data_IF_560253694464
#
_entry.id   IF_560253694464
#
_cell.length_a   1.000
_cell.length_b   1.000
_cell.length_c   1.000
_cell.angle_alpha   90.00
_cell.angle_beta   90.00
_cell.angle_gamma   90.00
#
_symmetry.space_group_name_H-M   'P 1'
#
loop_
_entity.id
_entity.type
_entity.pdbx_description
1 polymer ?
#
# COMPACT_ATOMS: atom_id res chain seq x y z
N UNK A 1 -3.24 -5.73 36.71
CA UNK A 1 -3.75 -4.95 36.55
C UNK A 1 -3.35 -3.34 36.74
N UNK A 2 -2.72 -3.30 35.63
CA UNK A 2 -2.63 -2.15 34.80
C UNK A 2 -2.70 -1.87 33.61
N UNK A 3 -3.78 -1.07 33.38
CA UNK A 3 -4.17 -0.85 32.04
C UNK A 3 -3.53 0.16 30.90
N UNK A 4 -2.75 -0.28 29.75
CA UNK A 4 -2.25 0.29 28.67
C UNK A 4 -3.08 -0.03 27.76
N UNK A 5 -4.43 -0.31 28.03
CA UNK A 5 -5.01 -0.35 26.39
C UNK A 5 -4.99 1.46 26.15
N UNK A 6 -4.27 1.57 25.44
CA UNK A 6 -4.52 3.01 24.74
C UNK A 6 -5.82 2.65 24.34
N UNK A 7 -6.86 3.44 24.56
CA UNK A 7 -8.21 3.46 24.19
C UNK A 7 -7.51 4.38 22.21
N UNK A 8 -7.79 3.26 22.07
CA UNK A 8 -7.66 3.50 20.37
C UNK A 8 -8.47 5.00 20.23
N UNK A 9 -7.78 5.83 20.28
CA UNK A 9 -8.65 7.45 20.06
C UNK A 9 -10.25 7.58 19.81
N UNK A 10 -10.90 8.42 20.30
CA UNK A 10 -12.58 8.11 19.65
C UNK A 10 -12.52 8.92 18.43
N UNK A 11 -11.90 9.55 17.73
CA UNK A 11 -11.42 10.09 16.39
C UNK A 11 -11.00 8.97 15.54
N UNK A 12 -10.50 7.80 15.42
CA UNK A 12 -10.55 7.09 14.52
C UNK A 12 -11.77 5.81 14.08
N UNK A 13 -12.40 5.45 15.43
CA UNK A 13 -14.01 5.14 15.17
C UNK A 13 -14.95 5.78 14.84
N UNK A 14 -14.52 7.39 14.73
CA UNK A 14 -15.46 8.44 13.92
C UNK A 14 -15.16 8.27 12.43
N UNK A 15 -14.17 8.14 11.75
CA UNK A 15 -13.88 8.03 10.84
C UNK A 15 -13.92 7.04 10.03
N UNK A 16 -14.27 6.33 10.18
CA UNK A 16 -15.51 4.90 9.58
C UNK A 16 -16.53 5.37 9.36
N UNK A 17 -17.67 6.59 9.51
CA UNK A 17 -18.74 6.16 9.96
C UNK A 17 -19.19 7.74 10.25
N UNK A 18 -18.54 8.69 9.63
CA UNK A 18 -19.13 10.51 9.66
C UNK A 18 -18.79 11.22 8.12
N UNK A 19 -19.25 11.60 7.40
CA UNK A 19 -18.95 12.50 6.82
C UNK A 19 -19.03 14.14 6.77
N UNK A 20 -19.31 13.76 8.33
CA UNK A 20 -19.11 15.14 8.82
C UNK A 20 -17.73 16.04 9.42
N UNK A 21 -16.67 15.81 8.60
CA UNK A 21 -15.63 16.12 8.90
C UNK A 21 -14.38 16.46 7.92
N UNK A 22 -14.84 16.09 6.61
CA UNK A 22 -14.20 16.33 5.92
C UNK A 22 -14.64 17.58 5.00
N UNK A 23 -15.56 18.25 5.33
CA UNK A 23 -15.96 19.21 4.37
C UNK A 23 -15.30 20.55 3.79
N UNK A 24 -14.51 21.10 4.84
CA UNK A 24 -13.66 22.42 4.26
C UNK A 24 -13.00 22.22 3.12
N UNK A 25 -11.78 21.23 2.97
CA UNK A 25 -10.59 21.04 2.18
C UNK A 25 -10.98 20.32 1.07
N UNK A 26 -12.54 19.23 0.76
CA UNK A 26 -13.05 18.81 -0.16
C UNK A 26 -13.65 20.24 -1.04
N UNK A 27 -14.28 20.67 -0.52
CA UNK A 27 -14.83 22.15 -1.31
C UNK A 27 -14.00 22.52 -2.49
N UNK A 28 -12.97 22.35 -2.93
CA UNK A 28 -12.39 22.82 -4.10
C UNK A 28 -12.15 21.59 -5.32
N UNK A 29 -12.75 20.53 -4.88
CA UNK A 29 -12.29 19.11 -5.70
C UNK A 29 -13.55 19.37 -6.44
N UNK A 30 -13.74 20.09 -7.42
CA UNK A 30 -14.59 19.81 -8.68
C UNK A 30 -15.11 18.67 -9.33
N UNK A 31 -14.35 17.74 -10.02
CA UNK A 31 -14.35 16.52 -9.94
C UNK A 31 -12.86 15.28 -9.82
N UNK A 32 -13.15 14.17 -9.19
CA UNK A 32 -11.76 13.16 -9.47
C UNK A 32 -11.63 12.22 -9.84
N UNK A 33 -10.63 12.26 -10.47
CA UNK A 33 -10.59 10.74 -11.17
C UNK A 33 -9.42 9.65 -10.38
N UNK A 34 -9.59 8.52 -10.06
CA UNK A 34 -8.95 6.94 -9.08
C UNK A 34 -9.08 6.20 -10.01
N UNK A 35 -7.43 5.90 -10.13
CA UNK A 35 -7.18 4.80 -10.92
C UNK A 35 -6.36 3.17 -9.85
N UNK A 36 -7.13 2.78 -10.03
CA UNK A 36 -6.91 1.41 -8.85
C UNK A 36 -7.50 1.06 -8.12
N UNK A 37 -8.79 2.07 -7.99
CA UNK A 37 -9.64 1.44 -7.08
C UNK A 37 -10.55 0.14 -6.55
N UNK A 38 -9.99 -0.59 -7.34
CA UNK A 38 -10.37 -2.50 -7.05
C UNK A 38 -9.27 -3.04 -6.17
N UNK A 39 -7.46 -2.53 -5.93
CA UNK A 39 -6.29 -2.64 -5.36
C UNK A 39 -6.82 -2.57 -3.72
N UNK A 40 -5.56 -2.38 -3.29
CA UNK A 40 -6.13 -2.75 -1.90
C UNK A 40 -5.79 -1.77 -1.34
N UNK A 41 -4.45 -0.59 -1.84
CA UNK A 41 -4.87 0.90 -1.60
C UNK A 41 -5.88 1.64 -2.05
N UNK A 42 -6.37 1.28 -3.30
CA UNK A 42 -7.24 2.16 -4.02
C UNK A 42 -8.50 2.02 -3.57
N UNK A 43 -9.20 0.88 -3.48
CA UNK A 43 -10.27 0.44 -2.32
C UNK A 43 -10.63 1.45 -1.26
N UNK A 44 -9.42 1.35 -0.31
CA UNK A 44 -9.12 2.01 1.07
C UNK A 44 -9.09 3.88 0.34
N UNK A 45 -8.40 4.10 -0.38
CA UNK A 45 -8.74 5.57 -1.10
C UNK A 45 -10.10 5.86 -1.43
N UNK A 46 -10.65 4.93 -1.89
CA UNK A 46 -12.65 4.92 -2.24
C UNK A 46 -13.05 5.39 -1.30
N UNK A 47 -12.89 4.28 -0.73
CA UNK A 47 -13.97 4.05 0.45
C UNK A 47 -13.37 5.86 1.78
N UNK A 48 -12.27 6.21 1.95
CA UNK A 48 -11.80 7.67 2.62
C UNK A 48 -12.57 8.77 2.24
N UNK A 49 -12.54 8.71 0.51
CA UNK A 49 -12.92 9.49 -0.11
C UNK A 49 -14.85 10.20 -0.31
N UNK A 50 -15.36 8.42 -0.34
CA UNK A 50 -16.74 8.63 -0.24
C UNK A 50 -16.93 9.19 1.32
N UNK A 51 -16.53 8.54 2.24
CA UNK A 51 -16.80 8.90 3.45
C UNK A 51 -16.23 10.42 4.33
N UNK A 52 -15.96 10.91 2.94
CA UNK A 52 -15.41 12.30 2.97
C UNK A 52 -16.43 13.12 2.20
N UNK A 53 -17.10 12.87 2.05
CA UNK A 53 -18.60 13.26 0.88
C UNK A 53 -18.11 13.50 -0.88
N UNK A 54 -17.26 13.18 -1.41
CA UNK A 54 -16.73 13.34 -2.30
C UNK A 54 -17.48 12.17 -3.59
N UNK A 55 -18.29 11.68 -3.08
CA UNK A 55 -19.39 10.22 -3.90
C UNK A 55 -19.24 10.79 -4.85
N UNK A 56 -20.10 11.63 -5.24
CA UNK A 56 -21.01 12.35 -6.79
C UNK A 56 -20.06 12.76 -7.74
N UNK A 57 -18.33 13.21 -6.92
CA UNK A 57 -17.69 13.64 -7.71
C UNK A 57 -16.14 13.05 -8.41
N UNK A 58 -16.45 11.99 -7.41
CA UNK A 58 -15.72 10.65 -8.34
C UNK A 58 -16.23 10.01 -9.10
N UNK A 59 -15.00 9.64 -10.40
CA UNK A 59 -14.88 8.75 -11.60
C UNK A 59 -13.51 7.50 -11.32
N UNK A 60 -13.76 6.54 -11.44
CA UNK A 60 -13.38 5.78 -10.93
C UNK A 60 -12.99 4.52 -12.48
N UNK A 61 -11.62 4.15 -12.88
CA UNK A 61 -11.07 3.77 -13.69
C UNK A 61 -10.86 2.13 -13.39
N UNK A 62 -11.72 1.47 -14.39
CA UNK A 62 -12.13 0.19 -14.31
C UNK A 62 -12.11 -0.57 -15.22
N UNK A 63 -10.95 -1.11 -15.08
CA UNK A 63 -11.40 -2.98 -16.25
C UNK A 63 -12.48 -3.71 -15.95
N UNK A 64 -13.32 -3.75 -16.70
CA UNK A 64 -14.35 -5.20 -16.76
C UNK A 64 -14.74 -4.51 -18.21
N UNK A 65 -15.56 -6.05 -18.35
CA UNK A 65 -16.12 -6.37 -19.58
C UNK A 65 -17.27 -5.01 -20.16
N UNK A 66 -18.29 -4.44 -18.90
CA UNK A 66 -18.72 -3.26 -19.00
C UNK A 66 -18.83 -2.59 -18.09
N UNK A 67 -19.89 -1.70 -18.20
CA UNK A 67 -20.50 -0.60 -17.31
C UNK A 67 -21.23 -1.46 -15.74
N UNK A 68 -22.06 -2.12 -15.57
CA UNK A 68 -22.39 -2.55 -14.78
C UNK A 68 -21.53 -3.60 -14.17
N UNK A 69 -20.37 -4.68 -14.89
CA UNK A 69 -19.41 -5.12 -14.08
C UNK A 69 -18.52 -4.30 -13.11
N UNK A 70 -18.20 -3.07 -14.03
CA UNK A 70 -17.08 -2.28 -13.70
C UNK A 70 -17.76 -1.82 -12.14
N UNK A 71 -19.37 -1.48 -12.09
CA UNK A 71 -19.90 -0.70 -10.82
C UNK A 71 -20.19 -2.28 -9.72
N UNK A 72 -20.25 -3.43 -10.12
CA UNK A 72 -20.08 -4.48 -9.54
C UNK A 72 -19.15 -4.53 -8.51
N UNK A 73 -17.50 -4.69 -9.31
CA UNK A 73 -16.23 -4.94 -8.95
C UNK A 73 -16.20 -3.74 -7.75
N UNK A 74 -16.44 -2.43 -8.23
CA UNK A 74 -16.11 -1.12 -7.67
C UNK A 74 -16.68 -1.29 -5.93
N UNK A 75 -18.06 -1.82 -5.87
CA UNK A 75 -19.04 -2.19 -4.80
C UNK A 75 -18.28 -3.26 -4.18
N UNK A 76 -17.86 -4.49 -4.58
CA UNK A 76 -17.58 -5.60 -3.99
C UNK A 76 -15.76 -4.74 -2.81
N UNK A 77 -15.21 -4.11 -4.04
CA UNK A 77 -13.88 -3.56 -3.55
C UNK A 77 -14.38 -2.75 -2.06
N UNK A 78 -14.80 -1.65 -2.52
CA UNK A 78 -15.65 -0.62 -1.06
C UNK A 78 -15.64 -1.69 -0.16
N UNK A 79 -16.93 -2.70 -0.29
CA UNK A 79 -17.43 -3.31 0.99
C UNK A 79 -16.29 -4.08 1.84
N UNK A 80 -15.32 -4.44 0.98
CA UNK A 80 -14.04 -5.15 1.65
C UNK A 80 -13.37 -4.16 2.13
N UNK A 81 -12.91 -3.13 1.66
CA UNK A 81 -12.14 -2.07 2.18
C UNK A 81 -13.39 -1.46 3.31
N UNK A 82 -14.63 -1.89 3.87
CA UNK A 82 -15.65 -1.25 4.93
C UNK A 82 -16.13 0.36 4.81
N UNK A 83 -16.41 0.41 3.16
CA UNK A 83 -17.44 1.30 3.02
C UNK A 83 -18.86 0.96 3.74
N UNK A 84 -19.65 1.26 4.01
CA UNK A 84 -20.74 1.25 4.99
C UNK A 84 -21.71 0.52 3.25
N UNK A 85 -22.50 -0.35 3.54
CA UNK A 85 -23.86 -1.29 2.72
C UNK A 85 -23.99 0.43 1.72
N UNK A 86 -24.69 1.12 2.95
CA UNK A 86 -25.46 2.20 2.25
C UNK A 86 -24.77 3.08 1.24
N UNK A 87 -23.98 3.71 1.56
CA UNK A 87 -23.01 4.20 0.68
C UNK A 87 -22.04 3.39 -0.81
N UNK A 88 -21.79 2.15 -0.07
CA UNK A 88 -21.57 1.08 -1.66
C UNK A 88 -22.66 0.78 -2.50
N UNK A 89 -23.93 1.01 -2.34
CA UNK A 89 -25.05 0.80 -3.06
C UNK A 89 -25.19 2.25 -4.35
N UNK A 90 -24.67 3.50 -3.58
CA UNK A 90 -25.15 4.62 -4.32
C UNK A 90 -23.86 4.94 -5.14
N UNK A 91 -22.54 3.83 -5.77
CA UNK A 91 -22.20 3.66 -6.62
C UNK A 91 -22.63 3.19 -8.21
N UNK A 92 -22.68 4.30 -8.92
CA UNK A 92 -23.36 3.67 -10.09
C UNK A 92 -22.37 3.91 -10.98
N UNK A 93 -22.84 4.09 -12.27
CA UNK A 93 -22.67 4.26 -13.61
C UNK A 93 -21.91 5.35 -13.81
N UNK A 94 -22.19 6.34 -12.91
CA UNK A 94 -22.02 7.94 -12.89
C UNK A 94 -20.13 8.13 -11.76
N UNK A 95 -19.83 6.94 -11.54
CA UNK A 95 -18.81 6.59 -11.11
C UNK A 95 -17.94 6.16 -11.60
N UNK A 96 -17.91 4.88 -12.69
CA UNK A 96 -17.17 4.10 -13.35
C UNK A 96 -16.93 4.81 -15.19
N UNK A 97 -15.86 4.65 -15.21
CA UNK A 97 -15.40 4.44 -16.95
C UNK A 97 -15.05 3.19 -16.58
N UNK A 98 -15.15 2.22 -17.74
CA UNK A 98 -14.48 0.88 -18.09
C UNK A 98 -13.15 1.34 -18.98
N UNK A 99 -11.57 0.92 -18.52
CA UNK A 99 -11.09 0.88 -19.27
C UNK A 99 -9.47 0.17 -18.63
N UNK A 100 -8.82 0.33 -19.42
CA UNK A 100 -7.09 0.07 -18.95
C UNK A 100 -6.31 1.39 -18.99
N UNK A 101 -5.30 1.79 -18.23
CA UNK A 101 -4.82 2.73 -18.07
C UNK A 101 -4.37 2.99 -19.64
N UNK A 102 -3.68 2.15 -20.62
CA UNK A 102 -3.38 2.59 -21.64
C UNK A 102 -4.42 2.60 -22.78
N UNK A 103 -5.88 2.41 -22.60
CA UNK A 103 -6.62 2.23 -23.99
C UNK A 103 -6.80 3.88 -24.00
N UNK A 104 -7.41 4.10 -25.33
CA UNK A 104 -8.21 5.52 -25.63
C UNK A 104 -9.37 5.55 -25.59
N UNK A 105 -9.59 6.64 -24.55
CA UNK A 105 -11.14 6.74 -24.42
C UNK A 105 -11.78 7.89 -25.60
N UNK A 106 -12.94 7.69 -25.75
CA UNK A 106 -13.80 8.40 -27.22
C UNK A 106 -15.11 9.16 -26.53
N UNK A 107 -15.59 10.10 -27.24
CA UNK A 107 -16.88 10.61 -26.56
C UNK A 107 -17.28 11.07 -24.99
N UNK A 108 -18.55 10.32 -24.67
CA UNK A 108 -18.66 10.95 -22.82
C UNK A 108 -17.96 10.55 -21.73
N UNK A 109 -17.55 9.46 -22.20
CA UNK A 109 -15.91 8.94 -20.83
C UNK A 109 -14.55 9.94 -21.11
N UNK A 110 -13.89 10.37 -22.36
CA UNK A 110 -13.09 11.26 -22.85
C UNK A 110 -13.31 12.94 -22.46
N UNK A 111 -14.79 13.05 -22.37
CA UNK A 111 -15.26 14.38 -21.40
C UNK A 111 -15.21 14.31 -20.22
N UNK A 112 -15.85 12.85 -19.68
CA UNK A 112 -15.50 13.07 -18.21
C UNK A 112 -14.68 13.18 -17.50
N UNK A 113 -13.51 12.38 -17.96
CA UNK A 113 -11.59 12.07 -17.61
C UNK A 113 -11.47 13.88 -18.02
N UNK A 114 -11.21 14.69 -19.03
CA UNK A 114 -11.28 15.66 -19.41
C UNK A 114 -11.62 16.72 -18.42
N UNK A 115 -12.77 16.96 -17.96
CA UNK A 115 -13.29 17.77 -16.46
C UNK A 115 -12.09 17.08 -15.14
N UNK A 116 -11.42 16.51 -15.36
CA UNK A 116 -10.60 16.03 -13.96
C UNK A 116 -10.35 17.65 -13.14
N UNK A 117 -9.93 17.72 -12.17
CA UNK A 117 -9.72 18.94 -11.55
C UNK A 117 -8.34 18.35 -10.22
N UNK A 118 -9.07 16.90 -10.03
CA UNK A 118 -7.58 16.15 -9.51
C UNK A 118 -7.50 14.71 -10.13
N UNK A 119 -6.11 14.04 -9.85
CA UNK A 119 -6.28 12.38 -10.13
C UNK A 119 -5.55 12.02 -8.92
N UNK A 120 -6.56 10.50 -8.86
CA UNK A 120 -5.23 10.00 -7.73
C UNK A 120 -5.15 8.79 -8.37
N UNK A 121 -3.73 8.59 -8.74
CA UNK A 121 -3.36 7.35 -9.74
C UNK A 121 -2.34 6.27 -8.84
N UNK A 122 -3.24 5.50 -7.70
CA UNK A 122 -2.55 4.31 -7.43
C UNK A 122 -2.77 3.04 -8.06
N UNK A 123 -3.31 2.68 -9.51
CA UNK A 123 -2.86 1.90 -10.12
C UNK A 123 -1.46 1.38 -10.50
N UNK A 124 -1.57 0.08 -10.67
CA UNK A 124 0.12 -0.44 -10.97
C UNK A 124 -0.29 -1.96 -10.12
N UNK A 125 0.69 -3.15 -10.95
CA UNK A 125 0.53 -4.32 -10.29
C UNK A 125 1.67 -4.44 -9.13
N UNK A 126 1.57 -4.59 -8.32
CA UNK A 126 2.38 -4.53 -7.11
C UNK A 126 3.23 -6.29 -6.62
N UNK A 127 2.68 -6.95 -7.85
CA UNK A 127 3.39 -8.50 -8.11
C UNK A 127 4.86 -8.18 -8.63
N UNK A 128 6.02 -8.64 -7.79
CA UNK A 128 7.26 -8.56 -8.56
C UNK A 128 7.67 -10.07 -8.99
N UNK A 129 6.71 -10.36 -9.40
CA UNK A 129 6.68 -12.10 -9.84
C UNK A 129 7.81 -12.47 -11.04
N UNK A 130 7.70 -12.00 -11.59
CA UNK A 130 8.30 -12.40 -13.11
C UNK A 130 8.59 -11.30 -13.89
N UNK A 131 8.46 -9.80 -13.19
CA UNK A 131 8.94 -8.49 -13.98
C UNK A 131 8.34 -8.08 -15.26
N UNK A 132 7.53 -9.08 -16.13
CA UNK A 132 7.97 -8.94 -17.50
C UNK A 132 6.57 -8.20 -17.80
N UNK A 133 5.61 -7.58 -16.79
CA UNK A 133 5.10 -6.14 -16.64
C UNK A 133 5.17 -4.96 -16.63
N UNK A 134 6.50 -5.21 -15.78
CA UNK A 134 7.14 -3.59 -15.32
C UNK A 134 7.02 -2.50 -16.18
N UNK A 135 7.54 -2.93 -17.46
CA UNK A 135 7.64 -1.78 -18.38
C UNK A 135 6.68 -1.18 -19.18
N UNK A 136 5.74 -2.43 -19.50
CA UNK A 136 3.56 -1.75 -19.82
C UNK A 136 3.53 -1.21 -18.80
N UNK A 137 3.45 -1.36 -17.33
CA UNK A 137 2.60 -0.67 -16.44
C UNK A 137 3.35 0.89 -16.15
N UNK A 138 4.43 1.08 -16.51
CA UNK A 138 5.12 2.28 -16.81
C UNK A 138 4.83 3.57 -17.74
N UNK A 139 4.66 2.61 -18.75
CA UNK A 139 3.95 3.02 -20.34
C UNK A 139 2.40 3.44 -19.82
N UNK A 140 1.80 2.13 -19.78
CA UNK A 140 0.45 2.42 -19.73
C UNK A 140 0.20 4.15 -18.35
N UNK A 141 1.34 3.44 -17.14
CA UNK A 141 0.71 4.95 -16.29
C UNK A 141 0.92 6.14 -16.59
N UNK A 142 2.20 6.17 -17.47
CA UNK A 142 2.33 7.51 -18.31
C UNK A 142 1.71 8.04 -19.65
N UNK A 143 0.98 7.07 -20.25
CA UNK A 143 0.07 7.32 -21.39
C UNK A 143 -1.25 7.67 -20.33
N UNK A 144 -1.84 7.09 -19.48
CA UNK A 144 -2.86 7.74 -18.61
C UNK A 144 -2.65 9.14 -18.45
N UNK A 145 -1.42 9.13 -17.24
CA UNK A 145 -1.08 11.15 -16.94
C UNK A 145 -0.94 11.47 -17.92
N UNK A 146 -0.25 11.52 -18.84
CA UNK A 146 -0.15 12.27 -20.28
C UNK A 146 -1.10 13.00 -20.51
N UNK A 147 -2.44 12.62 -20.51
CA UNK A 147 -4.00 13.42 -20.97
C UNK A 147 -3.95 14.20 -19.85
N UNK A 148 -3.79 14.31 -18.98
CA UNK A 148 -3.58 15.65 -17.50
C UNK A 148 -2.47 16.85 -18.06
N UNK A 149 -1.69 16.54 -18.53
CA UNK A 149 -0.42 17.57 -19.22
C UNK A 149 -0.92 19.14 -19.26
N UNK A 150 -1.87 18.56 -19.80
CA UNK A 150 -2.65 20.15 -20.49
C UNK A 150 -4.04 20.28 -20.06
N UNK A 151 -4.09 19.68 -19.30
CA UNK A 151 -5.82 20.18 -18.67
C UNK A 151 -5.62 21.78 -17.54
N UNK A 152 -6.50 22.38 -18.13
CA UNK A 152 -5.85 23.73 -17.62
C UNK A 152 -6.46 23.80 -16.55
N UNK A 153 -7.85 22.68 -16.02
CA UNK A 153 -8.58 22.74 -14.70
C UNK A 153 -7.77 22.14 -13.80
N UNK A 154 -6.85 20.97 -14.24
CA UNK A 154 -5.94 20.52 -13.00
C UNK A 154 -5.49 21.16 -12.66
N UNK A 155 -5.75 20.60 -10.76
CA UNK A 155 -5.05 21.22 -9.71
C UNK A 155 -3.91 20.56 -9.14
N UNK A 156 -4.25 19.13 -9.20
CA UNK A 156 -3.52 18.37 -8.56
C UNK A 156 -3.39 16.75 -9.37
N UNK A 157 -2.50 16.37 -9.46
CA UNK A 157 -2.04 15.01 -9.77
C UNK A 157 -1.26 14.07 -8.73
N UNK A 158 -1.92 12.93 -8.18
CA UNK A 158 -1.15 12.60 -6.81
C UNK A 158 -0.83 11.14 -7.77
N UNK A 159 0.40 10.88 -7.05
CA UNK A 159 1.01 9.35 -8.11
C UNK A 159 1.26 8.70 -6.42
N UNK A 160 1.04 7.30 -6.53
CA UNK A 160 0.91 6.58 -5.31
C UNK A 160 2.58 5.56 -5.25
N UNK A 161 3.07 6.59 -5.06
CA UNK A 161 5.07 5.66 -5.41
C UNK A 161 5.14 4.78 -4.39
N UNK A 162 6.59 4.35 -3.74
CA UNK A 162 6.72 3.66 -3.20
C UNK A 162 7.92 4.81 -2.12
N UNK A 163 8.31 4.55 -1.02
CA UNK A 163 9.90 5.16 -0.34
C UNK A 163 10.81 4.24 -0.75
N UNK A 164 10.36 2.67 -0.70
CA UNK A 164 11.75 2.44 -1.13
C UNK A 164 12.27 2.48 -2.55
N UNK A 165 12.00 3.21 -3.19
CA UNK A 165 12.57 3.89 -4.43
C UNK A 165 14.16 4.75 -4.24
N UNK A 166 13.95 5.06 -3.03
CA UNK A 166 15.51 5.89 -2.35
C UNK A 166 15.85 4.74 -1.43
N UNK A 167 17.19 4.68 -1.33
CA UNK A 167 17.94 3.70 -0.44
C UNK A 167 19.36 3.71 -0.33
N UNK A 168 19.19 3.92 0.95
CA UNK A 168 20.82 3.30 1.48
C UNK A 168 20.83 3.06 2.02
N UNK A 169 22.45 2.34 2.94
CA UNK A 169 22.69 1.19 3.57
C UNK A 169 21.85 1.17 5.19
N UNK A 170 21.07 1.50 5.51
CA UNK A 170 20.59 1.70 6.73
C UNK A 170 20.23 2.95 6.88
N UNK A 171 19.55 3.34 7.88
CA UNK A 171 19.34 4.83 8.76
C UNK A 171 18.03 5.08 8.55
N UNK A 172 17.81 6.55 8.45
CA UNK A 172 16.40 7.49 8.24
C UNK A 172 16.91 7.73 6.75
N UNK A 173 15.96 7.59 5.82
CA UNK A 173 16.24 7.92 4.23
C UNK A 173 15.25 9.29 4.79
N UNK A 174 15.43 10.47 3.85
CA UNK A 174 15.00 11.49 3.42
C UNK A 174 14.22 11.61 2.29
N UNK A 175 13.33 12.11 1.89
CA UNK A 175 12.62 12.32 0.86
C UNK A 175 13.50 12.74 -0.34
N UNK A 176 14.20 13.63 -0.11
CA UNK A 176 15.03 14.52 -1.38
C UNK A 176 16.78 13.74 -1.21
N UNK A 177 16.48 12.28 -0.60
CA UNK A 177 17.84 12.39 -0.86
C UNK A 177 17.92 11.22 -2.36
N UNK A 178 19.42 11.41 -2.41
CA UNK A 178 19.76 11.24 -3.99
C UNK A 178 19.36 9.82 -4.38
N UNK A 179 18.76 9.71 -5.38
CA UNK A 179 18.35 8.33 -5.91
C UNK A 179 19.58 7.49 -5.98
N UNK A 180 20.38 6.98 -4.82
CA UNK A 180 21.47 5.92 -4.48
C UNK A 180 20.78 4.85 -5.88
N UNK A 181 21.65 3.97 -6.06
CA UNK A 181 21.51 2.94 -6.82
C UNK A 181 20.54 2.12 -6.06
N UNK A 182 19.80 1.95 -5.68
CA UNK A 182 18.40 0.62 -5.20
C UNK A 182 19.67 -0.40 -5.42
N UNK A 183 20.51 -1.29 -4.52
CA UNK A 183 20.94 -2.34 -4.45
C UNK A 183 21.94 -2.75 -5.74
N UNK A 184 22.51 -1.55 -6.49
CA UNK A 184 24.09 -1.82 -7.43
C UNK A 184 25.28 -2.60 -6.52
N UNK A 185 25.11 -2.61 -5.07
CA UNK A 185 26.44 -3.29 -4.46
C UNK A 185 26.27 -4.82 -3.68
N UNK A 186 25.31 -5.23 -4.05
CA UNK A 186 25.35 -6.70 -3.68
C UNK A 186 26.76 -7.37 -4.34
N UNK A 187 27.04 -7.75 -3.83
CA UNK A 187 28.74 -8.60 -4.38
C UNK A 187 27.67 -9.32 -5.11
N UNK A 188 27.91 -9.29 -6.92
CA UNK A 188 26.89 -10.24 -8.33
C UNK A 188 26.89 -11.73 -7.57
N UNK A 189 28.40 -12.53 -7.23
CA UNK A 189 28.04 -13.78 -6.41
C UNK A 189 26.94 -14.15 -4.53
N UNK A 190 26.70 -13.13 -4.11
CA UNK A 190 25.69 -12.99 -3.66
C UNK A 190 24.30 -12.74 -3.61
N UNK A 191 24.28 -11.79 -4.68
CA UNK A 191 22.71 -10.94 -5.20
C UNK A 191 21.44 -12.52 -5.11
N UNK A 192 20.59 -12.80 -4.23
CA UNK A 192 19.60 -13.50 -4.48
C UNK A 192 18.62 -13.54 -5.46
N UNK A 193 17.97 -14.28 -6.28
CA UNK A 193 17.38 -14.28 -7.50
C UNK A 193 15.97 -13.29 -6.88
N UNK A 194 15.73 -13.19 -5.90
CA UNK A 194 14.44 -12.54 -4.98
C UNK A 194 14.31 -11.49 -5.04
N UNK A 195 15.69 -10.92 -4.70
CA UNK A 195 16.55 -9.50 -5.00
C UNK A 195 16.30 -8.90 -6.30
N UNK A 196 16.49 -9.03 -7.11
CA UNK A 196 16.76 -8.74 -8.63
C UNK A 196 15.37 -8.50 -8.70
N UNK A 197 14.31 -9.64 -8.26
CA UNK A 197 12.89 -8.86 -8.70
C UNK A 197 12.60 -7.53 -8.14
N UNK A 198 12.80 -7.95 -6.85
CA UNK A 198 12.45 -6.23 -6.12
C UNK A 198 13.33 -4.96 -6.75
N UNK A 199 14.74 -5.21 -6.54
CA UNK A 199 15.07 -4.21 -7.52
C UNK A 199 14.77 -3.58 -9.14
N UNK A 200 14.02 -4.20 -9.52
CA UNK A 200 13.54 -4.22 -10.82
C UNK A 200 11.79 -3.75 -10.59
N UNK A 201 11.41 -4.11 -9.56
CA UNK A 201 10.51 -3.47 -9.40
C UNK A 201 10.22 -1.94 -9.33
N UNK A 202 11.73 -1.77 -7.95
CA UNK A 202 11.93 -0.98 -7.61
C UNK A 202 12.21 0.41 -8.71
N UNK A 203 13.05 0.16 -9.48
CA UNK A 203 13.74 0.74 -10.85
C UNK A 203 12.44 1.34 -11.35
N UNK A 204 11.02 0.15 -12.17
CA UNK A 204 10.04 0.69 -12.60
C UNK A 204 9.22 1.72 -11.70
N UNK A 205 9.08 1.76 -10.93
CA UNK A 205 8.58 2.71 -9.99
C UNK A 205 8.91 3.95 -9.93
N UNK A 206 10.67 4.28 -9.80
CA UNK A 206 11.52 5.44 -9.42
C UNK A 206 11.55 5.72 -10.99
N UNK A 207 11.16 5.08 -12.08
CA UNK A 207 11.20 5.30 -13.91
C UNK A 207 9.79 6.57 -14.01
N UNK A 208 9.10 5.73 -13.44
CA UNK A 208 7.49 6.15 -13.82
C UNK A 208 7.43 7.65 -12.77
N UNK A 209 8.09 7.86 -11.76
CA UNK A 209 8.02 9.16 -11.11
C UNK A 209 8.94 9.96 -11.72
N UNK A 210 10.27 9.55 -12.46
CA UNK A 210 10.93 10.87 -12.72
C UNK A 210 10.11 10.87 -14.23
N UNK A 211 9.67 10.12 -15.38
CA UNK A 211 9.02 10.46 -16.27
C UNK A 211 7.73 11.24 -16.21
N UNK A 212 6.74 10.75 -14.64
CA UNK A 212 5.59 11.59 -14.70
C UNK A 212 6.30 13.31 -14.74
N UNK A 213 7.15 13.36 -13.86
CA UNK A 213 7.79 14.74 -13.81
C UNK A 213 7.74 15.44 -14.85
N UNK A 214 8.35 14.93 -15.84
CA UNK A 214 8.59 15.70 -17.33
C UNK A 214 7.22 15.76 -18.06
N UNK A 215 6.08 15.31 -17.68
CA UNK A 215 5.24 15.98 -17.73
C UNK A 215 4.26 17.43 -18.08
N UNK A 216 4.96 18.16 -17.09
CA UNK A 216 4.45 19.08 -16.36
C UNK A 216 2.87 18.89 -15.89
N UNK A 217 2.89 17.90 -15.32
CA UNK A 217 1.72 18.21 -14.25
C UNK A 217 1.66 18.68 -13.33
N UNK A 218 0.64 19.16 -12.63
CA UNK A 218 0.89 19.71 -10.63
C UNK A 218 0.92 18.27 -9.66
N UNK A 219 1.86 17.31 -10.08
CA UNK A 219 2.00 16.61 -9.08
C UNK A 219 2.81 16.59 -7.95
N UNK A 220 1.85 15.35 -7.35
CA UNK A 220 2.40 15.36 -5.96
C UNK A 220 3.05 13.53 -5.28
N UNK A 221 3.79 13.20 -5.08
CA UNK A 221 4.09 11.90 -4.89
C UNK A 221 3.88 11.68 -3.55
N UNK A 222 3.14 10.73 -3.23
CA UNK A 222 2.93 10.05 -1.85
C UNK A 222 3.63 8.45 -2.23
N UNK A 223 4.28 8.24 -1.49
CA UNK A 223 5.71 7.25 -0.98
C UNK A 223 5.11 6.30 -0.07
N UNK A 224 4.18 5.47 0.53
CA UNK A 224 4.02 4.63 1.27
C UNK A 224 5.41 3.94 1.60
N UNK A 225 5.44 3.61 2.88
CA UNK A 225 6.71 2.62 3.26
C UNK A 225 6.30 1.18 3.47
N UNK A 226 5.91 0.13 3.98
CA UNK A 226 5.44 -1.59 3.93
C UNK A 226 3.96 -1.11 4.48
N UNK A 227 3.12 -1.12 3.47
CA UNK A 227 1.65 -1.18 3.75
C UNK A 227 1.27 -2.27 3.73
N UNK A 228 1.07 -2.53 5.58
CA UNK A 228 0.03 -4.00 6.10
C UNK A 228 -0.91 -3.84 6.45
N UNK A 229 -1.94 -4.36 6.57
CA UNK A 229 -3.33 -4.48 7.14
C UNK A 229 -3.93 -2.81 7.16
N UNK A 230 -4.98 -3.26 7.88
CA UNK A 230 -5.87 -2.32 8.24
C UNK A 230 -5.98 -1.91 9.39
N UNK A 231 -5.98 -0.79 10.56
CA UNK A 231 -5.71 -0.05 12.03
C UNK A 231 -7.31 -0.96 12.56
N UNK A 232 -8.23 -1.19 11.58
CA UNK A 232 -9.66 -1.90 12.60
C UNK A 232 -9.79 -3.30 11.72
N UNK A 233 -9.99 -3.08 10.14
CA UNK A 233 -10.48 -4.34 9.56
C UNK A 233 -9.44 -5.51 9.12
N UNK A 234 -8.26 -4.83 10.17
CA UNK A 234 -7.09 -6.26 9.83
C UNK A 234 -6.59 -6.53 8.29
N UNK A 235 -6.83 -7.29 8.10
CA UNK A 235 -6.24 -8.19 6.55
C UNK A 235 -7.65 -8.00 5.83
N UNK A 236 -8.59 -8.11 6.08
CA UNK A 236 -10.15 -8.49 5.09
C UNK A 236 -10.09 -7.42 4.14
N UNK A 237 -8.92 -6.24 3.56
CA UNK A 237 -9.54 -5.17 2.70
C UNK A 237 -8.60 -5.94 1.21
N UNK A 238 -7.39 -6.78 2.23
CA UNK A 238 -6.54 -7.54 1.18
C UNK A 238 -5.46 -8.20 2.54
N UNK A 239 -5.14 -9.37 2.11
CA UNK A 239 -4.40 -9.88 3.07
C UNK A 239 -2.50 -9.56 2.72
N UNK A 240 -2.80 -9.08 1.62
CA UNK A 240 -1.31 -8.74 0.92
C UNK A 240 -0.16 -9.24 1.43
N UNK A 241 0.86 -8.42 2.33
CA UNK A 241 2.21 -9.12 2.44
C UNK A 241 1.91 -9.72 4.06
N UNK A 242 0.74 -9.72 4.62
CA UNK A 242 0.87 -10.19 6.18
C UNK A 242 0.68 -11.94 6.33
N UNK A 243 0.74 -12.79 4.87
CA UNK A 243 1.43 -13.91 5.46
C UNK A 243 2.42 -14.42 5.48
N UNK A 244 3.53 -13.36 5.16
CA UNK A 244 4.97 -13.42 5.40
C UNK A 244 5.40 -13.06 7.14
N UNK A 245 4.86 -12.54 7.75
CA UNK A 245 4.46 -12.18 9.19
C UNK A 245 4.03 -13.37 9.81
N UNK A 246 2.88 -14.14 9.42
CA UNK A 246 2.34 -15.39 9.90
C UNK A 246 3.56 -16.38 10.05
N UNK A 247 3.90 -16.66 8.48
CA UNK A 247 5.08 -17.34 8.62
C UNK A 247 6.16 -17.29 9.29
N UNK A 248 6.67 -15.94 8.98
CA UNK A 248 7.88 -15.45 10.27
C UNK A 248 7.80 -16.35 11.38
N UNK A 249 6.16 -16.02 12.23
CA UNK A 249 5.84 -15.90 13.48
C UNK A 249 5.36 -17.12 13.98
N UNK A 250 5.01 -17.93 12.66
CA UNK A 250 5.16 -19.55 13.91
C UNK A 250 6.31 -20.19 12.94
N UNK A 251 7.04 -19.90 12.27
CA UNK A 251 8.61 -20.61 12.33
C UNK A 251 9.74 -20.33 13.51
N UNK A 252 9.36 -19.25 14.12
CA UNK A 252 9.94 -18.32 15.31
C UNK A 252 11.05 -17.67 13.92
N UNK A 253 11.41 -18.16 12.93
CA UNK A 253 12.68 -17.51 12.32
C UNK A 253 12.51 -16.90 10.70
N UNK A 254 13.32 -16.20 10.62
CA UNK A 254 13.02 -15.44 9.59
C UNK A 254 14.35 -14.40 8.83
N UNK A 255 14.72 -13.72 7.55
CA UNK A 255 16.34 -13.08 7.16
C UNK A 255 16.55 -12.23 8.55
N UNK A 256 15.20 -10.99 8.86
CA UNK A 256 15.35 -10.18 9.42
C UNK A 256 15.72 -10.63 11.16
N UNK A 257 16.77 -9.66 11.21
CA UNK A 257 17.45 -9.96 12.71
C UNK A 257 16.11 -9.47 13.91
N UNK A 258 16.23 -9.81 15.24
CA UNK A 258 14.99 -9.59 16.02
C UNK A 258 15.25 -8.19 16.34
N UNK A 259 16.58 -7.29 16.21
CA UNK A 259 16.70 -5.49 16.69
C UNK A 259 16.49 -5.13 14.95
N UNK A 260 15.99 -5.72 14.27
CA UNK A 260 15.78 -4.95 13.33
C UNK A 260 14.33 -4.48 13.16
N UNK A 261 14.53 -2.60 12.55
CA UNK A 261 13.21 -2.12 12.41
C UNK A 261 12.58 -2.21 10.54
N UNK A 262 11.24 -2.39 11.29
CA UNK A 262 10.49 -2.07 10.26
C UNK A 262 9.47 -1.42 9.51
N UNK A 263 9.66 -0.67 8.97
CA UNK A 263 8.93 0.48 8.85
C UNK A 263 7.39 0.22 8.03
N UNK A 264 6.39 0.21 8.88
CA UNK A 264 4.88 -0.74 8.41
C UNK A 264 3.73 0.51 8.83
N UNK A 265 3.46 0.62 7.52
CA UNK A 265 1.96 1.69 7.46
C UNK A 265 0.44 1.29 7.29
N UNK A 266 -0.09 1.55 7.76
CA UNK A 266 -1.75 0.72 7.67
C UNK A 266 -2.25 1.22 6.27
N UNK A 267 -2.91 0.57 5.95
CA UNK A 267 -3.26 0.67 4.47
C UNK A 267 -4.83 2.16 4.68
N UNK A 268 -5.33 2.08 5.55
CA UNK A 268 -6.32 3.49 5.51
C UNK A 268 -5.37 4.43 6.19
N UNK A 269 -4.08 4.61 6.88
CA UNK A 269 -3.43 5.69 7.55
C UNK A 269 -2.54 6.66 5.64
N UNK A 270 -2.65 5.67 5.02
CA UNK A 270 -1.86 5.61 3.60
C UNK A 270 -3.41 6.24 2.85
N UNK A 271 -4.48 5.52 3.23
CA UNK A 271 -5.62 6.21 2.35
C UNK A 271 -6.00 7.50 2.45
N UNK A 272 -5.99 7.91 4.50
CA UNK A 272 -5.73 9.25 4.72
C UNK A 272 -5.28 10.31 4.21
N UNK A 273 -3.58 9.89 4.38
CA UNK A 273 -2.67 10.86 3.95
C UNK A 273 -2.95 11.50 2.47
N UNK A 274 -3.25 10.41 1.59
CA UNK A 274 -3.61 10.47 0.56
C UNK A 274 -4.36 11.36 -0.54
N UNK A 275 -5.75 10.72 0.67
CA UNK A 275 -6.72 11.89 0.62
C UNK A 275 -6.56 12.84 0.82
N UNK A 276 -5.59 13.74 2.16
CA UNK A 276 -5.70 15.19 2.82
C UNK A 276 -4.79 15.53 1.87
N UNK A 277 -3.77 15.09 0.93
CA UNK A 277 -2.87 15.65 0.27
C UNK A 277 -3.20 16.01 -0.94
N UNK A 278 -4.05 15.29 -1.23
CA UNK A 278 -4.69 15.45 -2.70
C UNK A 278 -5.88 16.69 -2.54
N UNK A 279 -6.91 16.84 -1.73
CA UNK A 279 -7.57 17.90 -1.22
C UNK A 279 -6.92 19.21 -0.77
N UNK A 280 -6.03 18.81 -0.04
CA UNK A 280 -5.27 20.26 0.56
C UNK A 280 -5.19 21.37 -0.70
N UNK A 281 -5.71 22.69 -0.44
CA UNK A 281 -5.64 23.64 -1.27
C UNK A 281 -4.08 23.61 -1.85
N UNK A 282 -3.17 23.91 -0.95
CA UNK A 282 -1.77 24.14 -1.08
C UNK A 282 -0.80 23.05 -0.16
N UNK A 283 0.33 22.97 -0.73
CA UNK A 283 1.37 21.49 -0.49
C UNK A 283 2.80 22.49 -0.02
N UNK A 284 3.18 23.22 0.98
CA UNK A 284 4.21 22.72 1.32
C UNK A 284 5.82 22.04 0.45
N UNK A 285 5.38 21.05 -0.05
CA UNK A 285 6.02 19.59 -0.70
C UNK A 285 5.41 19.22 -2.13
N UNK A 286 5.95 18.59 -2.86
CA UNK A 286 5.83 17.85 -3.83
C UNK A 286 5.83 16.35 -2.95
N UNK A 287 6.40 15.68 -2.45
CA UNK A 287 7.02 14.76 -1.98
C UNK A 287 6.58 14.46 -0.68
N UNK A 288 5.87 13.54 -0.62
CA UNK A 288 5.19 12.82 1.06
C UNK A 288 5.89 11.86 1.08
N UNK A 289 6.88 10.51 2.46
CA UNK A 289 6.83 9.73 3.00
C UNK A 289 5.59 9.77 3.47
N UNK A 290 5.07 8.36 3.16
CA UNK A 290 3.66 8.03 4.54
C UNK A 290 4.36 6.70 5.06
N UNK A 291 4.97 6.90 6.64
CA UNK A 291 5.70 5.98 6.81
C UNK A 291 5.23 5.83 8.40
N UNK A 292 5.57 5.04 8.87
CA UNK A 292 5.88 4.63 10.27
C UNK A 292 6.98 6.17 11.42
N UNK A 293 8.37 5.78 10.30
CA UNK A 293 9.24 6.43 10.54
C UNK A 293 10.29 5.92 11.59
N UNK A 294 10.72 6.92 12.61
CA UNK A 294 11.48 6.83 13.98
C UNK A 294 10.08 5.53 15.16
N UNK A 295 9.09 6.36 14.87
CA UNK A 295 8.24 5.02 15.41
C UNK A 295 8.22 3.85 14.98
N UNK A 296 8.59 3.38 13.97
CA UNK A 296 8.83 1.99 13.44
C UNK A 296 9.43 0.79 14.04
N UNK A 297 8.59 -0.53 14.24
CA UNK A 297 8.72 -1.45 15.44
C UNK A 297 9.79 -2.13 14.84
N UNK A 298 10.63 -2.56 16.07
CA UNK A 298 11.34 -3.77 15.75
C UNK A 298 10.85 -4.96 15.57
N UNK A 299 11.58 -6.37 15.18
CA UNK A 299 11.25 -7.68 14.62
C UNK A 299 10.46 -7.99 15.88
N UNK A 300 11.33 -7.96 16.79
CA UNK A 300 11.39 -8.36 18.19
C UNK A 300 9.74 -7.77 18.90
N UNK A 301 9.46 -6.48 18.66
CA UNK A 301 8.59 -5.98 19.34
C UNK A 301 6.85 -6.79 18.55
N UNK A 302 7.11 -6.98 17.35
CA UNK A 302 6.00 -7.27 16.40
C UNK A 302 5.68 -8.82 16.79
N UNK A 303 6.86 -9.69 16.98
CA UNK A 303 6.71 -10.96 17.49
C UNK A 303 6.03 -10.89 19.04
N UNK A 304 6.22 -10.29 19.39
CA UNK A 304 6.03 -10.46 21.04
C UNK A 304 4.49 -9.68 20.80
N UNK A 305 3.67 -9.00 19.84
CA UNK A 305 3.04 -8.39 20.18
C UNK A 305 1.72 -9.59 18.65
N UNK A 306 2.36 -10.20 18.05
CA UNK A 306 2.15 -11.20 17.39
C UNK A 306 1.59 -12.70 19.05
N UNK A 307 2.24 -13.19 19.94
CA UNK A 307 2.28 -13.82 20.59
C UNK A 307 1.15 -13.20 21.59
N UNK A 308 1.20 -12.05 22.17
CA UNK A 308 -0.10 -11.66 22.63
C UNK A 308 -1.57 -11.79 21.57
N UNK A 309 -1.64 -11.52 20.55
CA UNK A 309 -2.20 -11.60 19.95
C UNK A 309 -2.84 -13.07 19.44
N UNK A 310 -2.20 -13.69 19.95
CA UNK A 310 -1.88 -15.56 19.89
C UNK A 310 -2.21 -16.40 20.79
N UNK A 311 -2.37 -15.33 22.09
CA UNK A 311 -2.56 -16.35 23.09
C UNK A 311 -1.49 -17.00 23.78
N UNK A 312 0.15 -16.72 23.36
CA UNK A 312 1.10 -17.60 23.42
C UNK A 312 1.81 -17.06 24.89
N UNK A 313 1.80 -18.34 25.90
CA UNK A 313 2.81 -17.90 26.71
C UNK A 313 3.90 -18.43 26.55
N UNK A 314 5.26 -18.11 26.44
CA UNK A 314 6.34 -18.85 26.66
C UNK A 314 6.89 -19.09 25.48
N UNK A 315 6.13 -18.62 24.44
CA UNK A 315 6.46 -19.26 23.14
C UNK A 315 8.72 -18.87 22.78
N UNK A 316 9.07 -19.75 22.05
CA UNK A 316 10.41 -19.77 21.40
C UNK A 316 10.94 -18.59 20.93
N UNK A 317 12.16 -18.24 21.24
CA UNK A 317 12.90 -16.59 20.90
C UNK A 317 12.66 -17.18 19.57
N UNK A 318 12.61 -16.21 18.66
CA UNK A 318 12.79 -15.36 17.59
C UNK A 318 14.50 -15.23 16.88
N UNK A 319 14.99 -15.93 16.21
CA UNK A 319 16.30 -15.78 15.64
C UNK A 319 16.17 -15.99 14.10
N UNK A 320 17.31 -15.15 13.44
CA UNK A 320 17.58 -14.51 12.08
C UNK A 320 18.06 -16.02 11.52
N UNK A 321 17.87 -16.22 10.06
CA UNK A 321 18.24 -17.60 9.77
C UNK A 321 18.74 -17.09 8.06
N UNK A 322 19.44 -17.66 7.58
CA UNK A 322 20.46 -17.09 6.45
C UNK A 322 18.98 -17.10 5.27
N UNK A 323 18.98 -16.88 4.03
CA UNK A 323 17.83 -16.47 2.83
C UNK A 323 18.25 -18.28 2.37
N UNK A 324 18.89 -18.83 2.15
CA UNK A 324 19.07 -20.05 2.10
C UNK A 324 18.19 -21.65 2.70
N UNK A 325 18.38 -20.90 3.81
CA UNK A 325 17.43 -21.71 4.36
C UNK A 325 15.74 -21.05 4.77
N UNK A 326 14.96 -20.62 3.73
CA UNK A 326 13.65 -20.23 3.84
C UNK A 326 12.91 -21.25 3.61
N UNK A 327 13.60 -22.07 2.37
CA UNK A 327 12.77 -23.20 2.14
C UNK A 327 12.43 -24.37 3.15
N UNK A 328 13.52 -24.38 4.15
CA UNK A 328 12.84 -25.11 5.28
C UNK A 328 12.19 -24.49 6.33
N UNK A 329 12.47 -22.95 6.38
CA UNK A 329 11.46 -22.16 7.32
C UNK A 329 9.91 -22.56 6.88
N UNK A 330 9.64 -22.46 5.63
CA UNK A 330 8.46 -23.21 4.62
C UNK A 330 7.79 -24.58 5.50
N UNK A 331 8.81 -25.59 5.23
CA UNK A 331 9.11 -26.86 5.14
C UNK A 331 8.06 -27.30 6.80
N UNK A 332 9.03 -26.20 7.73
CA UNK A 332 8.65 -26.68 9.47
C UNK A 332 7.17 -26.18 9.61
N UNK A 333 7.10 -24.88 9.18
CA UNK A 333 5.27 -24.17 9.56
C UNK A 333 4.33 -25.24 8.41
N UNK A 334 4.71 -26.01 7.44
CA UNK A 334 3.61 -27.05 7.01
C UNK A 334 4.07 -28.48 8.05
N UNK A 335 4.83 -28.44 8.39
CA UNK A 335 4.82 -29.97 9.24
C UNK A 335 5.20 -30.97 8.27
N UNK A 336 5.50 -31.01 7.00
CA UNK A 336 5.83 -32.01 5.94
C UNK A 336 6.36 -31.52 4.80
N UNK A 337 7.26 -32.38 4.13
CA UNK A 337 7.95 -31.62 2.78
C UNK A 337 7.10 -31.42 1.98
N UNK A 338 6.65 -30.43 0.85
CA UNK A 338 6.55 -30.21 -0.18
C UNK A 338 7.40 -29.47 -1.13
N UNK A 339 8.28 -29.70 -1.56
CA UNK A 339 9.38 -29.29 -2.47
C UNK A 339 8.92 -28.58 -3.47
N UNK A 340 7.83 -28.60 -4.15
CA UNK A 340 6.74 -27.81 -4.83
C UNK A 340 6.59 -26.32 -4.28
N UNK A 341 5.84 -26.79 -3.15
CA UNK A 341 5.31 -25.57 -2.42
C UNK A 341 6.47 -24.68 -1.27
N UNK A 342 7.71 -25.45 -0.97
CA UNK A 342 8.58 -24.77 -0.53
C UNK A 342 9.10 -23.97 -1.36
N UNK A 343 9.23 -24.47 -2.65
CA UNK A 343 10.16 -23.61 -3.69
C UNK A 343 9.26 -22.46 -4.46
N UNK A 344 8.31 -22.46 -4.42
CA UNK A 344 7.39 -21.43 -4.42
C UNK A 344 7.02 -20.20 -3.49
N UNK A 345 6.78 -20.71 -1.97
CA UNK A 345 6.93 -19.98 -0.90
C UNK A 345 8.62 -19.63 -0.71
N UNK A 346 9.40 -20.16 -0.47
CA UNK A 346 10.51 -20.03 -0.74
C UNK A 346 11.16 -18.44 -1.66
N UNK A 347 10.75 -18.71 -3.55
CA UNK A 347 10.52 -17.66 -3.86
C UNK A 347 9.97 -16.64 -3.36
N UNK A 348 8.93 -16.57 -2.79
CA UNK A 348 8.31 -15.25 -2.83
C UNK A 348 8.80 -14.47 -1.35
N UNK A 349 8.75 -15.56 -0.22
CA UNK A 349 9.84 -15.14 0.83
C UNK A 349 11.09 -14.06 0.38
N UNK A 350 11.89 -14.72 -0.09
CA UNK A 350 13.07 -13.95 -1.18
C UNK A 350 12.97 -12.93 -1.23
N UNK A 351 11.79 -12.21 -2.07
CA UNK A 351 11.65 -10.96 -2.20
C UNK A 351 11.18 -9.71 -1.16
N UNK A 352 10.48 -10.83 0.07
CA UNK A 352 10.32 -9.95 1.30
C UNK A 352 11.84 -9.64 2.05
N UNK A 353 12.55 -10.35 1.96
CA UNK A 353 13.97 -10.33 2.52
C UNK A 353 14.94 -9.29 2.32
N UNK A 354 14.65 -8.87 1.22
CA UNK A 354 15.13 -7.31 0.87
C UNK A 354 14.77 -6.34 2.03
N UNK A 355 13.15 -6.29 1.53
CA UNK A 355 12.71 -5.42 2.30
C UNK A 355 13.04 -5.62 4.14
N UNK A 356 12.67 -6.42 4.33
CA UNK A 356 13.47 -6.76 5.90
C UNK A 356 14.32 -6.60 6.56
N UNK A 357 15.75 -7.20 5.44
CA UNK A 357 16.93 -7.01 5.99
C UNK A 357 17.89 -5.50 6.16
N UNK A 358 17.44 -5.02 5.76
CA UNK A 358 17.78 -3.79 6.14
C UNK A 358 16.92 -2.92 7.28
N UNK A 359 17.90 -2.37 8.32
CA UNK A 359 17.28 -1.08 9.27
C UNK A 359 17.18 -0.13 8.58
N UNK A 360 15.98 0.35 7.78
CA UNK A 360 16.04 1.09 7.23
C UNK A 360 14.18 1.71 7.58
N UNK A 361 14.74 3.27 8.03
CA UNK A 361 13.62 3.60 8.29
C UNK A 361 13.21 5.13 7.66
N UNK A 362 11.59 6.18 7.45
CA UNK A 362 11.64 6.97 6.47
C UNK A 362 11.37 7.91 7.05
N UNK A 363 12.56 9.11 6.66
CA UNK A 363 11.56 10.43 7.80
C UNK A 363 10.22 10.25 6.76
N UNK A 364 9.23 10.72 7.77
CA UNK A 364 8.08 11.53 7.35
C UNK A 364 7.16 12.61 8.17
N UNK A 365 8.61 13.59 8.34
CA UNK A 365 8.46 14.95 8.99
C UNK A 365 7.66 16.12 7.85
N UNK A 366 7.79 15.92 6.85
CA UNK A 366 6.59 17.01 5.47
C UNK A 366 5.71 16.01 5.78
N UNK A 367 5.46 14.87 5.95
CA UNK A 367 3.70 14.57 6.29
C UNK A 367 3.06 14.16 7.35
N UNK A 368 3.70 14.89 8.90
CA UNK A 368 3.39 15.27 10.18
C UNK A 368 3.18 16.22 9.70
N UNK A 369 4.28 17.13 9.34
CA UNK A 369 4.08 18.76 9.96
C UNK A 369 2.97 19.22 8.32
N UNK A 370 2.06 18.83 7.28
CA UNK A 370 1.60 19.05 6.39
C UNK A 370 0.38 18.81 6.77
N UNK A 371 -0.28 17.47 7.08
CA UNK A 371 -1.59 17.05 7.47
C UNK A 371 -1.32 16.46 9.21
N UNK A 372 -0.92 17.10 10.03
CA UNK A 372 -1.06 16.50 11.13
C UNK A 372 -0.92 14.73 11.14
N UNK A 373 0.20 14.09 10.12
CA UNK A 373 -0.11 12.51 10.20
C UNK A 373 0.73 11.99 11.22
N UNK A 374 -0.15 10.87 11.84
CA UNK A 374 0.19 10.44 13.17
C UNK A 374 -0.14 8.69 12.85
N UNK A 375 0.18 7.69 11.91
CA UNK A 375 0.28 6.76 11.83
C UNK A 375 0.30 5.93 13.10
N UNK A 376 -0.50 5.00 13.23
CA UNK A 376 -0.87 3.74 14.19
C UNK A 376 0.17 2.86 14.17
N UNK A 377 0.76 2.71 15.15
CA UNK A 377 2.00 1.46 15.19
C UNK A 377 1.88 0.10 14.29
N UNK A 378 2.46 -0.50 14.02
CA UNK A 378 1.57 -1.73 13.42
C UNK A 378 1.76 -3.02 14.65
N UNK A 379 2.45 -3.03 15.62
CA UNK A 379 2.66 -3.24 17.31
C UNK A 379 0.94 -3.19 17.61
N UNK A 380 0.22 -1.80 17.25
CA UNK A 380 -0.80 -1.87 18.05
C UNK A 380 -2.08 -2.13 17.64
N UNK A 381 -2.00 -2.53 16.24
CA UNK A 381 -3.40 -3.16 15.31
C UNK A 381 -3.08 -4.49 14.65
N UNK A 382 -1.88 -5.52 15.44
CA UNK A 382 -1.31 -6.80 14.47
C UNK A 382 -2.34 -7.58 14.96
N UNK A 383 -2.68 -7.14 15.82
CA UNK A 383 -4.02 -8.06 16.88
C UNK A 383 -5.30 -8.46 15.83
N UNK A 384 -5.89 -7.34 14.93
CA UNK A 384 -6.71 -7.40 14.28
C UNK A 384 -6.13 -7.97 12.77
N UNK A 385 -5.55 -7.76 12.44
CA UNK A 385 -4.80 -8.92 11.48
C UNK A 385 -4.47 -9.80 11.30
N UNK A 386 -3.75 -10.30 12.76
CA UNK A 386 -4.30 -11.64 13.38
C UNK A 386 -5.44 -12.39 13.39
N UNK A 387 -6.32 -11.41 13.97
CA UNK A 387 -8.14 -11.84 14.22
C UNK A 387 -8.61 -12.05 12.82
N UNK A 388 -8.50 -11.19 11.53
CA UNK A 388 -9.22 -11.68 10.30
C UNK A 388 -8.26 -12.36 9.66
N UNK A 389 -7.23 -13.01 10.08
CA UNK A 389 -6.50 -13.92 9.31
C UNK A 389 -6.52 -15.40 10.12
N UNK A 390 -7.29 -15.34 11.40
CA UNK A 390 -7.26 -16.77 11.88
C UNK A 390 -8.03 -17.71 10.91
N UNK A 391 -7.43 -18.99 11.05
CA UNK A 391 -7.95 -20.11 9.97
C UNK A 391 -8.39 -19.55 8.55
N UNK A 392 -7.63 -18.95 8.09
CA UNK A 392 -7.08 -19.06 6.73
C UNK A 392 -5.86 -19.73 6.06
N UNK A 393 -5.79 -20.68 5.54
CA UNK A 393 -4.45 -21.27 5.38
C UNK A 393 -3.69 -20.55 4.50
N UNK A 394 -1.99 -20.44 4.80
CA UNK A 394 -1.24 -19.68 4.01
C UNK A 394 -1.12 -19.46 2.36
N UNK A 395 -1.06 -20.43 2.16
CA UNK A 395 -1.70 -21.04 0.46
C UNK A 395 -2.74 -19.63 0.01
N UNK A 396 -3.57 -19.50 0.71
CA UNK A 396 -5.25 -18.45 0.29
C UNK A 396 -4.46 -17.30 0.73
N UNK A 397 -3.85 -16.86 2.01
CA UNK A 397 -3.44 -15.73 1.58
C UNK A 397 -2.12 -15.16 0.86
N UNK A 398 -1.67 -16.36 0.50
CA UNK A 398 -1.19 -15.36 -0.71
C UNK A 398 -1.02 -15.11 -2.15
N UNK A 399 -2.86 -15.87 -2.52
CA UNK A 399 -3.64 -15.72 -3.40
C UNK A 399 -3.84 -14.92 -3.43
N UNK A 400 -4.29 -13.86 -2.19
CA UNK A 400 -5.40 -12.96 -1.96
C UNK A 400 -6.50 -13.69 -1.47
N UNK A 401 -6.57 -14.71 -1.31
CA UNK A 401 -8.18 -15.05 -0.99
C UNK A 401 -8.28 -15.26 0.60
N UNK A 402 -9.10 -13.99 0.98
CA UNK A 402 -9.42 -14.24 2.23
C UNK A 402 -10.77 -13.57 2.82
#
# INVERSE_FOLDING_TARGET
MLIWKTALSLNWRTSLVSPACAPVAAANVGRLVLTGPTGFIGSTVLTTLVNAGLLDRIICVVRAQDRGHAVSRLREAALRAGLAPYWASRLSDANVVVGALGDVWEGADAARLAQATHVIHCAGHASTADGAHLQADVDESLRFAARFAHAAQLQRFVYVGTAFVHGGRGGTVLEDAPSGAAHAAADPGAALAGAVLAADYLRAKRETEQRLRTLGLPLVVVRPSHVVGHTVLGTRPAPNSFWVFRLAHAARRYTARPMTRIDIVSVDDVARATMLLAVKPALSHDVYHVSAGDEAPMVAQIVRAMDEAAGMAGAPRYAACAAAELPLVVRDVLGRADPALERVVGKALRRFAEFAAVDRVFDNRRVRDEIDFEPLPFVDYVEECMRTSRGVPLTALMRGEA
#
